data_IF_944362270903
#
_entry.id   IF_944362270903
#
_cell.length_a   1.000
_cell.length_b   1.000
_cell.length_c   1.000
_cell.angle_alpha   90.00
_cell.angle_beta   90.00
_cell.angle_gamma   90.00
#
_symmetry.space_group_name_H-M   'P 1'
#
loop_
_entity.id
_entity.type
_entity.pdbx_description
1 polymer ?
#
# COMPACT_ATOMS: atom_id res chain seq x y z
N UNK A 1 36.34 4.42 -12.69
CA UNK A 1 34.88 3.16 -11.91
C UNK A 1 34.12 3.22 -12.60
N UNK A 2 33.83 2.00 -13.75
CA UNK A 2 33.18 2.16 -14.72
C UNK A 2 31.76 2.01 -14.01
N UNK A 3 30.37 3.12 -13.70
CA UNK A 3 29.05 2.85 -13.04
C UNK A 3 28.45 1.93 -13.93
N UNK A 4 28.97 0.77 -12.82
CA UNK A 4 27.51 -0.40 -12.61
C UNK A 4 26.01 -0.10 -13.25
N UNK A 5 25.97 0.04 -13.84
CA UNK A 5 24.22 0.55 -14.28
C UNK A 5 23.61 0.06 -12.77
N UNK A 6 22.97 0.84 -12.07
CA UNK A 6 22.30 0.37 -10.75
C UNK A 6 21.07 -0.85 -11.50
N UNK A 7 20.79 -0.56 -12.36
CA UNK A 7 19.37 -1.53 -13.47
C UNK A 7 19.74 -1.87 -14.51
N UNK A 8 19.51 -2.88 -14.71
CA UNK A 8 20.06 -3.78 -15.95
C UNK A 8 18.87 -3.43 -17.03
N UNK A 9 20.08 -3.39 -18.34
CA UNK A 9 18.93 -3.56 -19.53
C UNK A 9 17.85 -4.19 -19.79
N UNK A 10 16.82 -3.36 -20.22
CA UNK A 10 15.68 -4.13 -20.14
C UNK A 10 14.96 -4.32 -18.93
N UNK A 11 15.32 -3.80 -17.94
CA UNK A 11 15.09 -4.45 -16.20
C UNK A 11 13.00 -3.48 -16.34
N UNK A 12 12.60 -2.91 -17.02
CA UNK A 12 11.07 -2.17 -16.96
C UNK A 12 10.50 -2.76 -18.10
N UNK A 13 11.24 -4.28 -18.92
CA UNK A 13 10.52 -4.13 -20.34
C UNK A 13 9.09 -4.78 -20.07
N UNK A 14 7.82 -4.60 -20.83
CA UNK A 14 7.03 -5.07 -20.73
C UNK A 14 6.14 -4.64 -19.03
N UNK A 15 6.60 -3.92 -18.53
CA UNK A 15 6.10 -3.05 -17.03
C UNK A 15 5.29 -1.90 -17.50
N UNK A 16 3.81 -1.75 -16.91
CA UNK A 16 3.16 -0.62 -16.94
C UNK A 16 3.54 0.16 -15.77
N UNK A 17 2.95 -0.55 -14.58
CA UNK A 17 3.63 -0.11 -13.50
C UNK A 17 4.39 -0.33 -12.51
N UNK A 18 5.16 0.08 -11.96
CA UNK A 18 6.35 -0.20 -11.20
C UNK A 18 6.07 0.18 -9.37
N UNK A 19 6.06 -0.74 -8.39
CA UNK A 19 6.05 -0.50 -6.84
C UNK A 19 7.66 -0.53 -6.37
N UNK A 20 7.76 0.48 -6.21
CA UNK A 20 9.80 1.37 -5.88
C UNK A 20 9.48 1.01 -3.94
N UNK A 21 9.66 -0.14 -3.48
CA UNK A 21 9.86 -0.23 -2.18
C UNK A 21 11.83 0.17 -2.05
N UNK A 22 12.22 1.45 -2.41
CA UNK A 22 13.45 0.86 -2.45
C UNK A 22 14.04 1.88 -1.07
N UNK A 23 15.08 1.50 -0.40
CA UNK A 23 15.50 1.87 1.05
C UNK A 23 16.52 3.16 0.81
N UNK A 24 17.06 3.77 -0.11
CA UNK A 24 17.97 4.68 -0.70
C UNK A 24 17.16 5.83 -1.51
N UNK A 25 17.04 6.76 -0.69
CA UNK A 25 16.85 7.81 -1.90
C UNK A 25 17.51 8.42 -3.29
N UNK A 26 18.62 7.98 -3.57
CA UNK A 26 19.25 7.86 -4.60
C UNK A 26 18.94 6.44 -5.91
N UNK A 27 18.75 5.85 -5.51
CA UNK A 27 18.06 4.61 -6.00
C UNK A 27 16.58 4.73 -6.59
N UNK A 28 15.61 5.44 -5.11
CA UNK A 28 14.52 5.79 -5.90
C UNK A 28 14.63 6.76 -6.99
N UNK A 29 15.21 7.41 -7.07
CA UNK A 29 15.67 8.92 -8.22
C UNK A 29 16.12 8.16 -9.52
N UNK A 30 16.93 6.72 -9.43
CA UNK A 30 17.42 6.40 -10.43
C UNK A 30 16.11 5.17 -10.88
N UNK A 31 15.41 4.50 -10.37
CA UNK A 31 14.48 3.89 -10.37
C UNK A 31 13.34 5.01 -11.09
N UNK A 32 12.87 5.84 -10.98
CA UNK A 32 12.12 7.03 -11.57
C UNK A 32 12.34 7.29 -13.27
N UNK A 33 14.04 7.42 -13.40
CA UNK A 33 14.55 7.96 -14.03
C UNK A 33 15.20 6.63 -15.66
N UNK A 34 15.18 5.28 -14.85
CA UNK A 34 14.69 4.24 -15.81
C UNK A 34 13.46 3.90 -16.21
N UNK A 35 11.90 4.16 -15.19
CA UNK A 35 10.91 3.90 -15.34
C UNK A 35 10.30 4.65 -16.48
N UNK A 36 11.22 5.97 -16.63
CA UNK A 36 10.66 6.90 -17.53
C UNK A 36 11.18 6.29 -19.12
N UNK A 37 12.68 5.67 -19.08
CA UNK A 37 13.34 5.65 -20.40
C UNK A 37 12.53 4.59 -21.01
N UNK A 38 12.13 3.80 -20.20
CA UNK A 38 11.11 2.86 -20.66
C UNK A 38 9.57 3.02 -20.75
N UNK A 39 8.93 4.07 -20.02
CA UNK A 39 7.84 4.33 -21.07
C UNK A 39 6.88 3.83 -19.72
N UNK A 40 6.76 3.34 -19.27
CA UNK A 40 5.97 3.26 -17.85
C UNK A 40 4.83 4.48 -17.81
N UNK A 41 3.80 3.22 -17.37
CA UNK A 41 2.49 5.05 -17.52
C UNK A 41 2.29 5.53 -16.07
N UNK A 42 3.25 4.64 -15.00
CA UNK A 42 3.13 5.03 -13.33
C UNK A 42 4.41 4.35 -12.88
N UNK A 43 4.65 5.62 -11.52
CA UNK A 43 5.46 4.59 -10.40
C UNK A 43 4.96 4.78 -9.12
N UNK A 44 4.91 4.02 -8.16
CA UNK A 44 4.02 4.47 -7.03
C UNK A 44 5.44 3.53 -5.76
N UNK A 45 5.60 4.29 -5.16
CA UNK A 45 6.58 4.34 -4.20
C UNK A 45 5.78 4.91 -2.94
N UNK A 46 5.70 3.86 -2.20
CA UNK A 46 5.05 3.84 -0.68
C UNK A 46 6.10 3.67 0.17
N UNK A 47 5.65 4.87 1.35
CA UNK A 47 6.60 4.90 2.37
C UNK A 47 7.11 6.07 2.91
N UNK A 48 7.70 6.56 4.35
CA UNK A 48 7.91 8.12 4.09
C UNK A 48 9.76 8.56 4.68
N UNK A 49 10.12 7.16 4.40
CA UNK A 49 11.77 7.58 4.75
C UNK A 49 12.68 7.86 4.04
N UNK A 50 12.82 7.87 2.81
CA UNK A 50 13.42 8.56 1.79
C UNK A 50 12.97 9.90 1.00
N UNK A 51 11.62 9.52 1.10
CA UNK A 51 11.07 11.08 0.00
C UNK A 51 10.54 12.05 1.28
N UNK A 52 10.12 11.22 2.11
CA UNK A 52 9.71 12.44 3.36
C UNK A 52 10.95 13.69 4.13
N UNK A 53 12.21 12.59 4.30
CA UNK A 53 13.04 13.90 4.66
C UNK A 53 14.16 14.72 4.04
N UNK A 54 13.43 14.77 2.99
CA UNK A 54 14.36 16.04 2.12
C UNK A 54 15.28 15.22 0.55
N UNK A 55 15.20 14.42 0.77
CA UNK A 55 16.02 13.54 -0.65
C UNK A 55 14.68 12.59 -1.01
N UNK A 56 14.74 12.81 -2.32
CA UNK A 56 14.26 12.36 -3.52
C UNK A 56 12.53 12.43 -2.78
N UNK A 57 12.55 13.81 -2.50
CA UNK A 57 10.57 14.16 -2.29
C UNK A 57 10.04 13.82 -3.07
N UNK A 58 8.52 14.01 -2.73
CA UNK A 58 7.44 13.63 -3.92
C UNK A 58 8.02 14.87 -5.14
N UNK A 59 7.89 15.89 -4.21
CA UNK A 59 8.03 17.10 -5.68
C UNK A 59 9.05 17.06 -6.63
N UNK A 60 10.28 16.22 -6.19
CA UNK A 60 11.41 16.26 -6.50
C UNK A 60 10.96 15.16 -7.44
N UNK A 61 10.68 13.77 -6.98
CA UNK A 61 10.54 12.39 -8.00
C UNK A 61 9.85 13.02 -9.23
N UNK A 62 8.33 14.15 -8.78
CA UNK A 62 7.47 14.76 -9.88
C UNK A 62 8.71 15.56 -10.80
N UNK A 63 9.58 16.39 -10.56
CA UNK A 63 10.26 16.69 -11.81
C UNK A 63 11.55 16.17 -12.33
N UNK A 64 11.97 15.44 -11.29
CA UNK A 64 12.80 13.87 -12.35
C UNK A 64 12.19 13.03 -13.05
N UNK A 65 10.56 12.50 -13.46
CA UNK A 65 9.99 12.42 -14.00
C UNK A 65 8.95 13.41 -15.51
N UNK A 66 9.57 14.67 -15.23
CA UNK A 66 9.15 15.59 -16.25
C UNK A 66 7.77 15.30 -16.96
N UNK A 67 6.91 15.30 -15.95
CA UNK A 67 5.44 14.81 -16.82
C UNK A 67 5.39 13.71 -17.36
N UNK A 68 6.82 12.68 -17.93
CA UNK A 68 6.50 11.85 -18.86
C UNK A 68 5.93 10.32 -18.34
N UNK A 69 5.68 10.15 -16.81
CA UNK A 69 5.02 9.28 -16.36
C UNK A 69 4.02 9.76 -15.02
N UNK A 70 3.47 9.04 -14.55
CA UNK A 70 2.56 9.82 -13.19
C UNK A 70 3.65 8.73 -11.84
N UNK A 71 3.64 10.16 -11.03
CA UNK A 71 4.27 9.27 -9.64
C UNK A 71 3.49 9.74 -8.50
N UNK A 72 3.07 8.31 -8.12
CA UNK A 72 2.74 8.39 -6.99
C UNK A 72 3.18 8.15 -5.78
N UNK A 73 3.56 8.80 -4.41
CA UNK A 73 3.96 8.32 -3.17
C UNK A 73 2.60 8.57 -2.01
N UNK A 74 2.35 7.36 -2.01
CA UNK A 74 1.50 7.22 -0.91
C UNK A 74 1.70 7.15 0.65
N UNK A 75 1.36 7.51 1.60
CA UNK A 75 2.46 7.38 2.86
C UNK A 75 2.48 5.52 3.25
N UNK A 76 1.67 5.50 3.13
CA UNK A 76 1.36 3.46 3.05
C UNK A 76 0.59 3.00 1.59
N UNK A 77 1.16 1.71 1.16
CA UNK A 77 0.72 1.36 0.03
C UNK A 77 -0.75 0.94 0.15
N UNK A 78 -1.50 0.54 1.36
CA UNK A 78 -2.90 0.50 1.25
C UNK A 78 -3.95 1.72 1.74
N UNK A 79 -3.27 2.89 1.33
CA UNK A 79 -3.76 4.23 1.11
C UNK A 79 -4.11 4.58 -0.55
N UNK A 80 -3.55 3.56 -1.63
CA UNK A 80 -4.06 4.09 -2.75
C UNK A 80 -5.04 3.63 -2.89
N UNK A 81 -6.27 4.52 -3.60
CA UNK A 81 -7.42 4.28 -3.69
C UNK A 81 -7.90 4.95 -5.12
N UNK A 82 -8.79 4.07 -6.32
CA UNK A 82 -9.22 4.68 -7.14
C UNK A 82 -10.28 6.18 -6.72
N UNK A 83 -10.68 6.54 -7.97
CA UNK A 83 -9.64 7.30 -8.67
C UNK A 83 -8.65 8.42 -8.79
N UNK A 84 -7.70 8.17 -9.15
CA UNK A 84 -6.01 8.61 -9.04
C UNK A 84 -5.89 9.49 -10.39
N UNK A 85 -6.74 9.02 -11.35
CA UNK A 85 -6.47 9.90 -12.72
C UNK A 85 -5.50 9.50 -13.67
N UNK A 86 -4.86 8.14 -13.16
CA UNK A 86 -4.08 7.14 -13.96
C UNK A 86 -5.13 6.17 -13.97
N UNK A 87 -5.42 5.90 -15.38
CA UNK A 87 -6.12 4.23 -15.66
C UNK A 87 -5.56 3.10 -15.97
N UNK A 88 -4.50 3.15 -15.48
CA UNK A 88 -3.21 1.76 -15.06
C UNK A 88 -3.13 1.63 -13.52
N UNK A 89 -2.83 2.55 -13.12
CA UNK A 89 -3.03 2.54 -11.48
C UNK A 89 -4.63 2.55 -10.62
N UNK A 90 -5.60 2.82 -11.39
CA UNK A 90 -6.91 2.68 -11.26
C UNK A 90 -7.35 1.06 -11.24
N UNK A 91 -7.28 0.55 -12.50
CA UNK A 91 -6.75 -0.73 -12.98
C UNK A 91 -6.26 -1.37 -11.37
N UNK A 92 -5.04 -1.66 -11.54
CA UNK A 92 -4.00 -1.96 -10.35
C UNK A 92 -5.19 -2.08 -8.88
N UNK A 93 -5.08 -0.64 -8.54
CA UNK A 93 -5.74 -0.06 -7.23
C UNK A 93 -7.26 -0.49 -7.16
N UNK A 94 -8.01 -1.17 -8.21
CA UNK A 94 -9.33 -2.34 -8.08
C UNK A 94 -8.99 -3.36 -7.15
N UNK A 95 -7.58 -4.00 -7.23
CA UNK A 95 -7.28 -5.07 -6.38
C UNK A 95 -6.34 -4.88 -5.57
N UNK A 96 -5.61 -4.19 -5.62
CA UNK A 96 -4.39 -3.76 -4.51
C UNK A 96 -4.47 -2.27 -4.14
N UNK A 97 -4.83 -2.03 -2.89
CA UNK A 97 -4.98 -0.78 -2.27
C UNK A 97 -5.63 -0.50 -0.93
N UNK A 98 -6.64 -0.16 -0.88
CA UNK A 98 -7.13 0.72 0.04
C UNK A 98 -8.52 -0.57 -0.11
N UNK A 99 -8.22 -1.45 1.90
CA UNK A 99 -8.65 -2.70 1.75
C UNK A 99 -9.97 -2.59 1.78
N UNK A 100 -10.91 -4.01 1.44
CA UNK A 100 -12.06 -3.87 1.48
C UNK A 100 -12.67 -5.41 1.96
N UNK A 101 -13.57 -5.93 3.08
CA UNK A 101 -13.08 -7.36 3.40
C UNK A 101 -14.59 -7.40 3.96
N UNK A 102 -14.89 -8.34 3.19
CA UNK A 102 -16.41 -8.71 3.59
C UNK A 102 -16.33 -9.83 4.35
N UNK A 103 -17.57 -9.98 5.48
CA UNK A 103 -17.38 -10.91 6.71
C UNK A 103 -18.54 -11.36 6.76
N UNK A 104 -19.01 -12.54 6.57
CA UNK A 104 -20.15 -13.39 7.58
C UNK A 104 -19.87 -13.67 8.63
N UNK A 105 -21.34 -13.42 9.14
CA UNK A 105 -21.33 -14.24 10.64
C UNK A 105 -22.37 -15.08 10.93
N UNK A 106 -22.25 -16.14 11.78
CA UNK A 106 -23.11 -17.02 12.38
C UNK A 106 -23.15 -16.58 13.68
N UNK A 107 -24.40 -15.88 14.45
CA UNK A 107 -24.57 -15.62 15.57
C UNK A 107 -23.18 -14.74 15.95
N UNK A 108 -22.20 -14.40 16.86
CA UNK A 108 -21.09 -14.09 17.18
C UNK A 108 -19.70 -14.63 16.57
N UNK A 109 -19.69 -15.32 15.79
CA UNK A 109 -18.79 -16.36 15.05
C UNK A 109 -18.56 -15.58 13.25
N UNK A 110 -17.27 -15.87 13.11
CA UNK A 110 -17.05 -15.63 11.82
C UNK A 110 -17.47 -16.63 11.38
N UNK A 111 -17.97 -16.56 9.68
CA UNK A 111 -18.02 -17.87 8.95
C UNK A 111 -17.06 -18.20 7.85
N UNK A 112 -17.49 -16.43 7.34
CA UNK A 112 -15.96 -16.62 6.34
C UNK A 112 -15.74 -15.47 6.05
N UNK A 113 -14.57 -14.98 5.63
CA UNK A 113 -14.10 -13.85 5.20
C UNK A 113 -13.71 -13.75 3.79
N UNK A 114 -13.89 -12.92 2.88
CA UNK A 114 -14.07 -12.24 1.73
C UNK A 114 -12.84 -11.35 2.05
N UNK A 115 -11.53 -11.27 0.70
CA UNK A 115 -10.80 -9.91 0.46
C UNK A 115 -11.60 -9.70 -1.01
N UNK A 116 -12.63 -8.26 -1.04
CA UNK A 116 -13.22 -7.53 -2.55
C UNK A 116 -11.46 -7.19 -3.08
N UNK A 117 -10.77 -6.29 -1.86
CA UNK A 117 -9.63 -5.20 -2.36
C UNK A 117 -8.19 -5.64 -1.49
N UNK A 118 -7.43 -5.71 -1.62
CA UNK A 118 -5.89 -6.07 -0.56
C UNK A 118 -5.19 -4.84 -0.29
N UNK A 119 -4.45 -5.10 0.70
CA UNK A 119 -3.48 -4.19 0.35
C UNK A 119 -2.28 -4.98 -0.05
N UNK A 120 -1.54 -4.34 -0.92
CA UNK A 120 -0.27 -4.76 -1.76
C UNK A 120 0.83 -5.29 -1.15
N UNK A 121 0.89 -5.37 -0.01
CA UNK A 121 1.60 -5.93 1.23
C UNK A 121 1.73 -7.71 1.85
N UNK A 122 0.14 -8.35 1.05
CA UNK A 122 -0.29 -8.99 1.73
C UNK A 122 -1.24 -8.96 3.05
N UNK A 123 -1.06 -8.29 4.17
CA UNK A 123 -1.34 -7.45 4.91
C UNK A 123 -3.04 -7.70 5.26
N UNK A 124 -3.78 -7.58 4.22
CA UNK A 124 -5.60 -7.83 3.99
C UNK A 124 -5.64 -9.00 4.29
N UNK A 125 -4.98 -10.19 3.37
CA UNK A 125 -5.35 -11.68 3.59
C UNK A 125 -4.59 -11.94 4.61
N UNK A 126 -3.72 -11.73 5.20
CA UNK A 126 -3.60 -12.34 7.04
C UNK A 126 -4.11 -11.74 7.65
N UNK A 127 -4.89 -10.30 7.58
CA UNK A 127 -5.98 -10.61 8.45
C UNK A 127 -7.35 -10.96 8.10
N UNK A 128 -7.58 -11.54 7.06
CA UNK A 128 -8.67 -12.21 6.46
C UNK A 128 -8.64 -13.70 6.78
N UNK A 129 -7.41 -14.56 7.37
CA UNK A 129 -7.16 -15.69 7.57
C UNK A 129 -6.94 -15.92 8.85
N UNK A 130 -6.86 -14.57 9.70
CA UNK A 130 -7.34 -14.73 10.93
C UNK A 130 -8.64 -14.67 11.66
N UNK A 131 -9.16 -14.24 11.18
CA UNK A 131 -10.20 -13.68 11.76
C UNK A 131 -11.36 -14.63 11.34
N UNK A 132 -11.26 -15.54 10.02
CA UNK A 132 -12.32 -17.01 9.60
C UNK A 132 -12.45 -17.72 11.16
N UNK A 133 -13.54 -17.99 11.67
CA UNK A 133 -13.44 -18.65 12.76
C UNK A 133 -13.87 -18.11 14.38
N UNK A 134 -13.30 -16.99 14.42
CA UNK A 134 -12.90 -16.01 15.57
C UNK A 134 -14.85 -15.62 16.35
N UNK A 135 -14.55 -15.72 17.61
CA UNK A 135 -15.53 -15.34 17.97
C UNK A 135 -15.41 -13.95 18.66
N UNK A 136 -16.26 -12.53 18.67
CA UNK A 136 -16.57 -11.58 18.90
C UNK A 136 -17.72 -10.81 19.85
N UNK A 137 -17.53 -9.94 20.73
CA UNK A 137 -19.01 -9.54 21.23
C UNK A 137 -19.53 -8.99 20.49
N UNK A 138 -18.95 -7.74 19.16
CA UNK A 138 -19.98 -7.27 18.52
C UNK A 138 -18.89 -6.99 17.58
N UNK A 139 -19.78 -5.86 16.52
CA UNK A 139 -19.17 -5.87 15.38
C UNK A 139 -18.07 -4.77 15.53
N UNK A 140 -17.82 -4.14 16.60
CA UNK A 140 -16.63 -2.81 16.72
C UNK A 140 -15.16 -3.52 17.75
N UNK A 141 -15.45 -4.74 18.06
CA UNK A 141 -14.82 -5.59 18.49
C UNK A 141 -14.07 -6.59 16.96
N UNK A 142 -14.61 -6.51 16.67
CA UNK A 142 -14.16 -7.72 15.32
C UNK A 142 -13.34 -6.34 14.17
N UNK A 143 -14.48 -5.22 14.22
CA UNK A 143 -13.16 -4.60 13.30
C UNK A 143 -12.02 -4.27 14.39
N UNK A 144 -11.80 -3.81 15.43
CA UNK A 144 -10.56 -3.25 15.91
C UNK A 144 -9.56 -4.70 16.44
N UNK A 145 -9.86 -6.27 16.03
CA UNK A 145 -9.26 -6.96 16.01
C UNK A 145 -8.67 -7.44 14.76
N UNK A 146 -9.58 -6.80 13.39
CA UNK A 146 -9.06 -6.45 12.24
C UNK A 146 -7.55 -5.58 12.17
N UNK A 147 -7.87 -4.71 12.57
CA UNK A 147 -7.48 -3.53 12.57
C UNK A 147 -5.66 -4.12 13.10
N UNK A 148 -6.07 -4.48 14.59
CA UNK A 148 -5.05 -5.11 15.28
C UNK A 148 -3.93 -6.30 14.44
N UNK A 149 -4.61 -7.19 13.84
CA UNK A 149 -3.97 -7.73 12.82
C UNK A 149 -3.12 -7.50 11.98
N UNK A 150 -3.85 -6.31 11.08
CA UNK A 150 -3.12 -5.88 10.13
C UNK A 150 -1.91 -5.22 10.60
N UNK A 151 -1.71 -4.34 12.10
CA UNK A 151 -0.65 -3.47 12.69
C UNK A 151 0.19 -5.16 12.96
N UNK A 152 0.12 -6.22 13.28
CA UNK A 152 1.09 -6.64 13.35
C UNK A 152 1.90 -7.63 12.39
N UNK A 153 1.02 -7.50 11.28
CA UNK A 153 1.39 -8.12 9.90
C UNK A 153 2.29 -6.73 9.30
N UNK A 154 2.02 -5.44 9.31
CA UNK A 154 2.45 -4.14 8.65
C UNK A 154 3.85 -4.12 8.91
N UNK A 155 4.74 -3.67 7.85
CA UNK A 155 6.17 -3.12 7.98
C UNK A 155 5.87 -1.64 8.07
N UNK A 156 5.03 -0.70 7.83
CA UNK A 156 5.58 0.79 7.61
C UNK A 156 5.68 1.26 9.25
N UNK A 157 6.30 2.17 9.00
CA UNK A 157 7.04 2.74 10.62
C UNK A 157 6.51 2.57 11.58
N UNK A 158 6.99 2.46 12.39
CA UNK A 158 6.59 2.30 14.30
C UNK A 158 6.54 3.78 14.58
N UNK A 159 5.68 4.22 15.68
CA UNK A 159 5.27 5.10 16.42
C UNK A 159 5.49 6.70 15.79
N UNK A 160 5.28 7.38 16.79
CA UNK A 160 6.10 8.65 16.49
C UNK A 160 7.19 9.02 16.79
N UNK A 161 8.26 9.62 16.39
CA UNK A 161 9.35 10.53 16.68
C UNK A 161 8.68 11.57 17.80
N UNK A 162 9.27 12.33 18.60
CA UNK A 162 8.22 13.13 19.20
C UNK A 162 8.28 14.38 19.11
N UNK A 163 8.61 14.71 17.51
CA UNK A 163 8.76 15.69 16.63
C UNK A 163 7.57 15.45 15.38
N UNK A 164 7.60 14.24 15.05
CA UNK A 164 7.08 14.04 13.12
C UNK A 164 6.19 13.12 13.92
N UNK A 165 4.92 13.81 13.17
CA UNK A 165 3.51 12.64 13.09
C UNK A 165 3.99 11.47 11.75
N UNK A 166 4.20 10.59 12.09
CA UNK A 166 4.60 9.37 11.86
C UNK A 166 3.39 8.28 11.80
N UNK A 167 2.26 8.23 11.62
CA UNK A 167 1.66 7.61 11.61
C UNK A 167 1.18 6.52 10.79
N UNK A 168 1.96 5.79 10.42
CA UNK A 168 2.07 4.88 9.46
C UNK A 168 1.59 3.80 9.43
N UNK A 169 1.86 2.82 10.73
CA UNK A 169 1.28 1.79 10.82
C UNK A 169 -0.42 1.70 11.47
N UNK A 170 -0.26 3.19 12.30
CA UNK A 170 -1.53 3.31 12.68
C UNK A 170 -2.79 3.21 11.88
N UNK A 171 -2.40 4.24 10.74
CA UNK A 171 -3.27 4.33 9.69
C UNK A 171 -3.40 3.02 8.79
N UNK A 172 -2.75 2.27 8.90
CA UNK A 172 -2.99 0.96 8.12
C UNK A 172 -3.67 -0.17 9.08
N UNK A 173 -3.75 0.00 9.94
CA UNK A 173 -4.45 -0.44 11.47
C UNK A 173 -5.81 0.09 11.13
N UNK A 174 -5.86 1.42 11.19
CA UNK A 174 -7.42 1.99 10.43
C UNK A 174 -8.03 1.97 9.54
N UNK A 175 -7.26 1.76 8.41
CA UNK A 175 -7.64 1.65 7.32
C UNK A 175 -8.49 0.12 7.62
N UNK A 176 -7.95 -0.87 8.20
CA UNK A 176 -8.47 -2.06 7.97
C UNK A 176 -9.53 -2.56 8.95
N UNK A 177 -9.52 -1.48 10.12
CA UNK A 177 -10.25 -1.61 10.61
C UNK A 177 -11.52 -0.83 10.22
N UNK A 178 -12.15 -0.36 9.14
CA UNK A 178 -12.67 0.59 8.76
C UNK A 178 -13.00 -0.46 7.06
N UNK A 179 -12.09 -1.01 6.90
CA UNK A 179 -12.19 -2.08 5.47
C UNK A 179 -13.68 -2.88 6.34
N UNK A 180 -13.57 -3.50 7.38
CA UNK A 180 -14.70 -4.65 7.35
C UNK A 180 -16.19 -4.03 7.50
N UNK A 181 -16.80 -5.03 6.31
CA UNK A 181 -18.02 -4.94 5.81
C UNK A 181 -18.98 -6.17 6.56
N UNK A 182 -20.06 -6.27 7.26
CA UNK A 182 -20.60 -7.65 7.99
C UNK A 182 -21.88 -7.66 6.89
N UNK A 183 -21.90 -8.85 6.61
CA UNK A 183 -22.59 -9.66 5.38
C UNK A 183 -23.62 -10.24 6.48
N UNK A 184 -24.99 -9.77 6.41
CA UNK A 184 -25.83 -10.81 7.22
C UNK A 184 -26.48 -11.93 6.57
N UNK A 185 -26.19 -13.30 6.21
CA UNK A 185 -26.91 -13.87 5.87
C UNK A 185 -28.21 -13.65 5.71
N UNK A 186 -28.78 -13.59 4.92
CA UNK A 186 -30.68 -14.16 5.08
C UNK A 186 -31.25 -15.75 5.86
#
# INVERSE_FOLDING_TARGET
>A
MSRKDTFQEGFFEGVDVAYLYTLYPDLTIQGVLEACKAGLSAVIIPGEDPTFKGAASKKELQRVAEGKIDVFAPRISCALHPPTGNRVVDQLAERFGMPEIHVSLHGQRVLSVNVVRGAPCGATWYVARNLNGERFPDADALRRKAGLLAQYYCRAPRGYPPFEDVKGIHLAGELHAKSVKIIKLK
#
